data_IF_185906141705
#
_entry.id   IF_185906141705
#
_cell.length_a   1.000
_cell.length_b   1.000
_cell.length_c   1.000
_cell.angle_alpha   90.00
_cell.angle_beta   90.00
_cell.angle_gamma   90.00
#
_symmetry.space_group_name_H-M   'P 1'
#
loop_
_entity.id
_entity.type
_entity.pdbx_description
1 polymer ?
#
# COMPACT_ATOMS: atom_id res chain seq x y z
N UNK A 1 -118.94 -10.86 -52.18
CA UNK A 1 -117.56 -9.71 -52.58
C UNK A 1 -118.05 -8.13 -52.86
N UNK A 2 -117.74 -7.32 -51.66
CA UNK A 2 -117.49 -6.07 -51.80
C UNK A 2 -117.79 -4.96 -50.88
N UNK A 3 -116.92 -5.88 -49.62
CA UNK A 3 -116.85 -4.68 -48.69
C UNK A 3 -115.36 -4.60 -47.61
N UNK A 4 -114.02 -5.28 -48.46
CA UNK A 4 -113.09 -5.63 -47.79
C UNK A 4 -111.84 -4.53 -48.19
N UNK A 5 -112.57 -3.06 -48.35
CA UNK A 5 -111.90 -1.76 -49.53
C UNK A 5 -112.31 -0.73 -48.72
N UNK A 6 -112.56 -0.74 -47.76
CA UNK A 6 -111.98 0.28 -46.78
C UNK A 6 -111.76 0.91 -44.85
N UNK A 7 -111.61 -0.19 -44.59
CA UNK A 7 -110.94 -0.49 -43.18
C UNK A 7 -109.42 0.21 -43.43
N UNK A 8 -109.57 1.18 -43.12
CA UNK A 8 -108.14 1.89 -43.24
C UNK A 8 -108.69 3.62 -42.82
N UNK A 9 -109.63 4.26 -42.89
CA UNK A 9 -110.34 5.30 -41.66
C UNK A 9 -110.93 5.63 -41.14
N UNK A 10 -111.19 4.72 -39.64
CA UNK A 10 -111.03 4.53 -38.20
C UNK A 10 -110.23 4.86 -37.46
N UNK A 11 -108.72 5.75 -38.38
CA UNK A 11 -107.56 6.12 -38.48
C UNK A 11 -107.96 7.81 -38.00
N UNK A 12 -106.87 8.27 -36.97
CA UNK A 12 -107.38 9.70 -36.38
C UNK A 12 -108.83 10.27 -35.31
N UNK A 13 -108.63 9.85 -33.74
CA UNK A 13 -107.24 10.50 -33.58
C UNK A 13 -107.19 9.87 -32.46
N UNK A 14 -106.23 9.34 -31.59
CA UNK A 14 -105.21 8.85 -30.46
C UNK A 14 -105.51 10.34 -29.73
N UNK A 15 -105.42 10.01 -28.33
CA UNK A 15 -104.90 11.29 -27.91
C UNK A 15 -105.63 11.05 -26.08
N UNK A 16 -105.06 10.57 -25.26
CA UNK A 16 -104.93 10.74 -24.16
C UNK A 16 -104.50 12.22 -23.85
N UNK A 17 -105.39 13.42 -23.48
CA UNK A 17 -104.63 14.08 -22.74
C UNK A 17 -104.55 14.09 -21.28
N UNK A 18 -103.23 13.56 -21.15
CA UNK A 18 -103.14 14.04 -19.90
C UNK A 18 -100.89 14.86 -20.22
N UNK A 19 -102.05 16.51 -19.25
CA UNK A 19 -101.38 17.48 -19.91
C UNK A 19 -99.75 16.85 -19.24
N UNK A 20 -99.32 16.80 -20.61
CA UNK A 20 -97.53 16.59 -20.77
C UNK A 20 -96.91 17.91 -20.49
N UNK A 21 -96.24 17.96 -19.86
CA UNK A 21 -95.17 19.29 -19.59
C UNK A 21 -94.18 19.44 -19.41
N UNK A 22 -93.50 19.46 -21.55
CA UNK A 22 -92.57 19.77 -22.23
C UNK A 22 -90.84 19.81 -21.36
N UNK A 23 -90.92 19.98 -20.05
CA UNK A 23 -89.84 20.18 -19.32
C UNK A 23 -89.79 19.39 -18.20
N UNK A 24 -90.78 18.75 -17.84
CA UNK A 24 -90.48 17.56 -16.52
C UNK A 24 -90.91 16.43 -17.10
N UNK A 25 -89.48 15.41 -17.09
CA UNK A 25 -89.89 13.92 -17.76
C UNK A 25 -90.87 13.92 -16.60
N UNK A 26 -91.15 12.53 -16.99
CA UNK A 26 -92.70 11.49 -16.74
C UNK A 26 -92.17 10.48 -15.40
N UNK A 27 -92.32 10.61 -14.35
CA UNK A 27 -92.03 9.79 -13.31
C UNK A 27 -91.08 8.19 -13.53
N UNK A 28 -91.70 7.86 -14.72
CA UNK A 28 -91.37 6.71 -15.25
C UNK A 28 -90.03 6.66 -15.56
N UNK A 29 -89.55 8.02 -16.39
CA UNK A 29 -88.43 8.04 -16.99
C UNK A 29 -87.22 8.64 -16.08
N UNK A 30 -87.70 9.25 -14.88
CA UNK A 30 -86.57 9.76 -14.11
C UNK A 30 -86.52 8.17 -12.82
N UNK A 31 -87.10 7.39 -12.92
CA UNK A 31 -86.88 5.89 -12.09
C UNK A 31 -85.62 5.09 -13.43
N UNK A 32 -86.07 5.31 -13.82
CA UNK A 32 -84.84 4.77 -15.32
C UNK A 32 -83.82 5.22 -15.58
N UNK A 33 -83.92 6.44 -15.80
CA UNK A 33 -82.66 7.11 -15.69
C UNK A 33 -81.77 7.08 -14.11
N UNK A 34 -82.59 7.34 -12.82
CA UNK A 34 -81.53 6.93 -11.69
C UNK A 34 -81.25 5.70 -11.99
N UNK A 35 -81.84 4.77 -12.31
CA UNK A 35 -81.39 3.24 -12.08
C UNK A 35 -80.06 2.77 -13.64
N UNK A 36 -79.84 4.01 -14.42
CA UNK A 36 -78.78 3.86 -15.00
C UNK A 36 -77.51 4.63 -14.52
N UNK A 37 -77.84 5.65 -14.32
CA UNK A 37 -77.16 6.54 -13.47
C UNK A 37 -76.24 5.91 -12.61
N UNK A 38 -77.19 5.36 -11.55
CA UNK A 38 -76.16 4.91 -9.88
C UNK A 38 -75.60 3.34 -10.82
N UNK A 39 -76.35 2.03 -12.03
CA UNK A 39 -75.53 1.53 -12.00
C UNK A 39 -74.59 1.89 -12.75
N UNK A 40 -73.99 3.12 -13.20
CA UNK A 40 -72.73 3.18 -14.46
C UNK A 40 -71.89 3.87 -13.49
N UNK A 41 -72.35 4.55 -12.34
CA UNK A 41 -71.86 5.46 -11.01
C UNK A 41 -71.15 4.08 -10.52
N UNK A 42 -71.58 2.77 -10.08
CA UNK A 42 -71.27 1.85 -10.00
C UNK A 42 -70.25 1.16 -10.50
N UNK A 43 -70.92 1.01 -11.42
CA UNK A 43 -69.48 0.38 -12.52
C UNK A 43 -68.21 1.03 -12.66
N UNK A 44 -68.63 2.43 -12.28
CA UNK A 44 -67.15 3.07 -12.71
C UNK A 44 -66.15 3.16 -11.22
N UNK A 45 -66.86 2.85 -10.23
CA UNK A 45 -66.37 2.76 -8.70
C UNK A 45 -65.87 1.41 -8.81
N UNK A 46 -66.41 0.27 -9.15
CA UNK A 46 -65.82 -1.03 -9.51
C UNK A 46 -64.56 -1.18 -10.40
N UNK A 47 -64.72 -0.32 -11.38
CA UNK A 47 -63.65 -0.58 -12.72
C UNK A 47 -62.35 0.63 -12.45
N UNK A 48 -62.94 2.10 -12.25
CA UNK A 48 -61.91 2.92 -12.47
C UNK A 48 -60.61 2.98 -11.01
N UNK A 49 -61.40 2.34 -9.57
CA UNK A 49 -61.18 3.11 -8.54
C UNK A 49 -59.90 2.00 -8.11
N UNK A 50 -59.65 0.60 -8.52
CA UNK A 50 -58.71 0.07 -8.24
C UNK A 50 -57.22 0.01 -9.24
N UNK A 51 -57.67 0.62 -10.15
CA UNK A 51 -56.02 1.14 -11.03
C UNK A 51 -55.65 2.13 -10.79
N UNK A 52 -56.58 3.16 -10.29
CA UNK A 52 -56.03 4.54 -9.65
C UNK A 52 -55.31 4.28 -8.58
N UNK A 53 -55.73 3.53 -6.95
CA UNK A 53 -55.48 3.33 -6.17
C UNK A 53 -54.18 2.28 -6.11
N UNK A 54 -54.34 1.45 -7.08
CA UNK A 54 -52.77 0.56 -7.71
C UNK A 54 -51.75 1.57 -8.09
N UNK A 55 -52.52 2.53 -8.62
CA UNK A 55 -51.02 3.63 -8.88
C UNK A 55 -50.24 4.23 -8.57
N UNK A 56 -51.20 4.73 -6.94
CA UNK A 56 -51.29 5.47 -6.07
C UNK A 56 -50.49 4.85 -4.87
N UNK A 57 -50.79 3.42 -4.75
CA UNK A 57 -49.86 2.45 -4.03
C UNK A 57 -48.55 2.29 -4.52
N UNK A 58 -48.53 2.47 -5.87
CA UNK A 58 -46.98 1.84 -6.74
C UNK A 58 -46.03 3.21 -6.51
N UNK A 59 -46.36 4.47 -6.47
CA UNK A 59 -46.19 5.72 -6.60
C UNK A 59 -45.71 5.63 -4.93
N UNK A 60 -46.64 5.86 -3.69
CA UNK A 60 -46.05 5.55 -2.32
C UNK A 60 -44.75 4.19 -1.92
N UNK A 61 -44.83 3.55 -2.80
CA UNK A 61 -43.85 2.09 -2.28
C UNK A 61 -42.67 2.67 -3.07
N UNK A 62 -42.75 3.16 -4.31
CA UNK A 62 -41.52 3.58 -4.82
C UNK A 62 -40.74 4.79 -4.26
N UNK A 63 -41.27 5.61 -3.50
CA UNK A 63 -41.05 7.14 -3.03
C UNK A 63 -40.07 6.27 -1.80
N UNK A 64 -40.95 5.71 -0.88
CA UNK A 64 -39.88 4.48 -0.17
C UNK A 64 -39.27 3.83 -0.17
N UNK A 65 -39.83 3.85 -1.37
CA UNK A 65 -38.32 2.26 -1.46
C UNK A 65 -36.70 3.18 -1.47
N UNK A 66 -37.19 4.29 -2.48
CA UNK A 66 -36.04 5.28 -2.80
C UNK A 66 -35.48 6.16 -1.58
N UNK A 67 -36.53 6.21 -0.90
CA UNK A 67 -36.11 7.21 0.34
C UNK A 67 -35.48 5.73 1.11
N UNK A 68 -35.73 4.94 1.71
CA UNK A 68 -34.47 3.61 2.38
C UNK A 68 -33.44 2.93 1.43
N UNK A 69 -33.34 3.84 -0.03
CA UNK A 69 -32.31 3.61 -0.70
C UNK A 69 -30.97 4.39 -0.40
N UNK A 70 -31.76 5.76 -0.45
CA UNK A 70 -30.98 6.99 -0.09
C UNK A 70 -30.43 6.95 1.19
N UNK A 71 -31.15 6.77 2.33
CA UNK A 71 -30.87 6.60 3.70
C UNK A 71 -29.43 5.07 3.94
N UNK A 72 -30.30 4.17 3.05
CA UNK A 72 -28.82 3.39 3.02
C UNK A 72 -27.29 3.46 2.69
N UNK A 73 -27.59 3.98 1.33
CA UNK A 73 -26.02 4.62 0.91
C UNK A 73 -25.46 5.33 1.40
N UNK A 74 -26.12 6.67 2.09
CA UNK A 74 -25.51 7.49 3.63
C UNK A 74 -25.00 6.76 4.05
N UNK A 75 -26.00 5.77 4.86
CA UNK A 75 -25.11 4.59 6.11
C UNK A 75 -23.73 4.05 5.25
N UNK A 76 -24.05 3.67 4.11
CA UNK A 76 -22.79 2.76 3.48
C UNK A 76 -21.58 4.01 3.83
N UNK A 77 -22.03 5.37 2.80
CA UNK A 77 -21.01 5.83 2.32
C UNK A 77 -20.05 6.47 3.52
N UNK A 78 -20.62 6.38 4.71
CA UNK A 78 -20.02 6.96 6.26
C UNK A 78 -19.49 5.89 6.79
N UNK A 79 -19.82 4.68 6.38
CA UNK A 79 -19.15 3.49 6.85
C UNK A 79 -18.00 3.02 6.10
N UNK A 80 -17.80 3.78 4.61
CA UNK A 80 -16.46 3.29 4.01
C UNK A 80 -15.82 4.25 4.13
N UNK A 81 -16.20 5.67 4.28
CA UNK A 81 -15.12 6.44 4.79
C UNK A 81 -14.64 6.34 6.40
N UNK A 82 -15.37 5.81 7.06
CA UNK A 82 -14.79 5.32 8.34
C UNK A 82 -13.22 4.06 7.69
N UNK A 83 -13.78 3.31 7.51
CA UNK A 83 -13.28 2.52 6.90
C UNK A 83 -11.69 2.60 5.70
N UNK A 84 -11.81 3.75 5.13
CA UNK A 84 -11.30 4.07 4.44
C UNK A 84 -10.07 5.16 5.35
N UNK A 85 -10.55 6.18 5.91
CA UNK A 85 -9.98 6.91 7.26
C UNK A 85 -8.97 5.99 8.19
N UNK A 86 -9.81 5.05 8.53
CA UNK A 86 -9.08 3.95 9.46
C UNK A 86 -8.10 3.00 8.58
N UNK A 87 -7.81 2.62 7.42
CA UNK A 87 -7.10 2.05 6.89
C UNK A 87 -5.83 3.06 6.81
N UNK A 88 -6.04 4.14 6.15
CA UNK A 88 -5.15 5.30 5.93
C UNK A 88 -4.05 5.98 7.08
N UNK A 89 -4.82 5.30 8.25
CA UNK A 89 -4.32 6.08 9.19
C UNK A 89 -3.46 4.89 9.91
N UNK A 90 -3.68 3.37 9.27
CA UNK A 90 -3.10 2.19 9.92
C UNK A 90 -1.82 2.73 8.96
N UNK A 91 -2.10 2.76 7.68
CA UNK A 91 -1.00 2.54 6.38
C UNK A 91 0.16 3.76 7.19
N UNK A 92 -0.47 4.85 7.96
CA UNK A 92 0.40 5.99 8.22
C UNK A 92 1.43 5.17 9.38
N UNK A 93 0.94 4.68 10.45
CA UNK A 93 1.67 3.82 11.41
C UNK A 93 2.69 3.02 11.17
N UNK A 94 1.70 1.89 10.30
CA UNK A 94 3.13 1.00 9.66
C UNK A 94 4.33 1.69 9.05
N UNK A 95 4.03 2.63 7.94
CA UNK A 95 4.72 3.58 7.20
C UNK A 95 6.08 4.44 8.08
N UNK A 96 5.24 4.78 9.22
CA UNK A 96 6.06 5.33 10.68
C UNK A 96 6.79 4.09 11.32
N UNK A 97 6.50 3.06 11.37
CA UNK A 97 6.92 1.54 12.05
C UNK A 97 8.15 1.03 11.12
N UNK A 98 7.77 0.41 9.78
CA UNK A 98 8.68 0.61 8.89
C UNK A 98 10.14 1.22 8.70
N UNK A 99 9.73 2.75 9.16
CA UNK A 99 10.79 3.98 8.93
C UNK A 99 11.87 3.90 9.84
N UNK A 100 11.12 3.62 11.10
CA UNK A 100 11.89 3.38 12.47
C UNK A 100 12.57 2.15 12.84
N UNK A 101 12.24 0.78 12.40
CA UNK A 101 12.98 -0.25 12.32
C UNK A 101 13.76 -0.19 11.18
N UNK A 102 13.80 0.52 9.98
CA UNK A 102 14.97 0.52 9.24
C UNK A 102 16.11 1.54 9.70
N UNK A 103 15.47 2.67 9.88
CA UNK A 103 16.73 3.53 11.11
C UNK A 103 17.51 2.85 11.85
N UNK A 104 16.67 1.95 12.99
CA UNK A 104 17.91 1.24 13.77
C UNK A 104 18.47 0.64 13.42
N UNK A 105 17.93 -0.40 12.03
CA UNK A 105 18.63 -1.60 11.30
C UNK A 105 19.67 -1.09 11.00
N UNK A 106 20.03 0.38 10.15
CA UNK A 106 20.51 0.85 9.58
C UNK A 106 21.63 1.31 10.61
N UNK A 107 21.36 2.06 11.51
CA UNK A 107 22.34 2.43 13.11
C UNK A 107 22.89 0.76 13.11
N UNK A 108 22.65 0.10 13.83
CA UNK A 108 23.35 -1.10 14.05
C UNK A 108 24.15 -1.46 12.90
N UNK A 109 24.09 -1.98 11.61
CA UNK A 109 25.07 -2.41 10.65
C UNK A 109 25.76 -1.24 10.52
N UNK A 110 25.57 -0.06 10.55
CA UNK A 110 26.89 0.87 10.87
C UNK A 110 27.72 0.81 11.84
N UNK A 111 27.25 0.81 13.32
CA UNK A 111 28.02 0.17 14.23
C UNK A 111 29.08 -1.48 14.10
N UNK A 112 28.13 -2.14 13.43
CA UNK A 112 28.73 -3.54 13.04
C UNK A 112 29.70 -3.02 12.14
N UNK A 113 29.61 -2.31 11.28
CA UNK A 113 30.68 -1.96 10.08
C UNK A 113 32.13 -1.32 10.62
N UNK A 114 31.50 -0.28 11.50
CA UNK A 114 32.42 0.30 12.25
C UNK A 114 33.38 -0.41 12.93
N UNK A 115 32.39 -1.33 14.01
CA UNK A 115 33.70 -2.12 15.12
C UNK A 115 34.56 -3.48 13.73
N UNK A 116 33.88 -3.63 12.79
CA UNK A 116 34.70 -4.88 12.31
C UNK A 116 35.87 -3.83 11.21
N UNK A 117 35.86 -2.73 10.66
CA UNK A 117 36.90 -1.94 10.64
C UNK A 117 37.78 -1.85 11.48
N UNK A 118 37.39 -1.57 12.84
CA UNK A 118 38.28 -0.96 13.35
C UNK A 118 39.22 -2.07 14.08
N UNK A 119 38.50 -3.46 14.42
CA UNK A 119 39.09 -4.94 14.60
C UNK A 119 40.29 -4.97 13.07
N UNK A 120 39.95 -5.16 11.56
CA UNK A 120 40.64 -5.22 10.52
C UNK A 120 41.61 -4.06 10.85
N UNK A 121 41.97 -3.15 10.88
CA UNK A 121 42.71 -2.20 11.19
C UNK A 121 43.87 -2.23 12.24
N UNK A 122 43.04 -2.85 13.15
CA UNK A 122 43.98 -3.31 14.78
C UNK A 122 44.72 -4.65 14.17
N UNK A 123 43.88 -5.48 13.32
CA UNK A 123 44.83 -6.55 13.06
C UNK A 123 45.96 -6.38 12.08
N UNK A 124 45.50 -5.26 10.76
CA UNK A 124 46.65 -5.06 10.01
C UNK A 124 47.67 -4.23 11.01
N UNK A 125 47.44 -3.52 11.54
CA UNK A 125 48.66 -2.87 12.23
C UNK A 125 49.28 -3.51 12.95
N UNK A 126 49.35 -4.99 13.70
CA UNK A 126 49.50 -5.54 14.13
C UNK A 126 50.63 -6.20 13.21
N UNK A 127 50.00 -6.81 12.49
CA UNK A 127 50.70 -8.03 11.07
C UNK A 127 52.09 -6.59 10.56
N UNK A 128 52.05 -5.80 10.32
CA UNK A 128 52.61 -4.70 9.79
C UNK A 128 53.86 -4.63 11.02
N UNK A 129 53.37 -4.66 12.08
CA UNK A 129 54.37 -4.16 12.89
C UNK A 129 55.47 -5.39 13.12
N UNK A 130 54.59 -6.62 12.52
CA UNK A 130 55.06 -7.93 12.95
C UNK A 130 56.59 -8.10 12.11
N UNK A 131 55.99 -7.93 10.62
CA UNK A 131 56.90 -7.62 9.21
C UNK A 131 57.90 -6.56 9.28
N UNK A 132 57.81 -5.42 10.13
CA UNK A 132 58.66 -4.53 10.30
C UNK A 132 59.63 -4.52 11.46
N UNK A 133 59.54 -5.40 12.44
CA UNK A 133 60.45 -6.31 12.82
C UNK A 133 61.12 -7.33 12.61
N UNK A 134 60.30 -8.44 11.99
CA UNK A 134 61.22 -9.66 11.11
C UNK A 134 62.05 -9.01 10.01
N UNK A 135 61.54 -7.69 9.01
CA UNK A 135 62.88 -7.26 7.90
C UNK A 135 63.53 -6.28 8.99
N UNK A 136 63.34 -5.73 10.32
CA UNK A 136 64.68 -4.82 11.26
C UNK A 136 65.83 -6.10 11.41
N UNK A 137 65.55 -7.48 11.68
CA UNK A 137 66.29 -8.28 12.42
C UNK A 137 67.04 -8.95 11.15
N UNK A 138 65.82 -8.95 9.94
CA UNK A 138 66.56 -9.75 8.66
C UNK A 138 67.65 -8.56 8.21
N UNK A 139 67.85 -7.28 8.65
CA UNK A 139 68.32 -6.34 7.96
C UNK A 139 69.77 -6.29 8.70
N UNK A 140 69.43 -5.86 10.21
CA UNK A 140 70.40 -6.47 10.94
C UNK A 140 71.58 -7.45 10.83
N UNK A 141 70.98 -8.54 10.82
CA UNK A 141 71.92 -10.06 9.94
C UNK A 141 72.73 -9.51 9.22
N UNK A 142 72.11 -8.84 7.95
CA UNK A 142 73.48 -8.68 6.43
C UNK A 142 73.96 -8.31 6.94
N UNK A 143 73.83 -6.51 7.80
CA UNK A 143 74.59 -5.58 8.27
C UNK A 143 75.65 -6.31 9.01
N UNK A 144 75.58 -7.52 9.85
CA UNK A 144 76.83 -8.08 10.59
C UNK A 144 77.62 -9.06 9.80
N UNK A 145 76.78 -9.37 8.62
CA UNK A 145 77.72 -10.75 7.55
C UNK A 145 78.74 -9.62 6.83
N UNK A 146 78.07 -8.18 6.76
CA UNK A 146 78.74 -7.45 5.34
C UNK A 146 80.13 -7.10 6.57
N UNK A 147 80.04 -6.31 8.01
CA UNK A 147 81.19 -5.90 8.81
C UNK A 147 81.78 -6.88 8.98
N UNK A 148 81.30 -8.67 9.27
CA UNK A 148 81.83 -9.52 9.19
C UNK A 148 83.28 -9.54 8.20
N UNK A 149 82.26 -9.80 6.89
CA UNK A 149 83.43 -9.63 6.00
C UNK A 149 84.49 -8.53 5.74
N UNK A 150 84.15 -7.29 5.94
CA UNK A 150 85.36 -6.57 6.36
C UNK A 150 86.11 -6.12 7.16
N UNK A 151 85.68 -6.86 8.09
CA UNK A 151 86.89 -6.70 9.13
C UNK A 151 87.53 -8.34 8.97
N UNK A 152 87.04 -9.26 8.13
CA UNK A 152 88.06 -10.74 7.55
C UNK A 152 89.01 -10.20 6.62
N UNK A 153 88.46 -9.00 5.63
CA UNK A 153 89.33 -8.42 4.24
C UNK A 153 90.33 -7.31 5.01
N UNK A 154 89.85 -6.57 5.79
CA UNK A 154 91.20 -5.32 6.88
C UNK A 154 91.85 -6.31 7.35
N UNK A 155 91.60 -7.58 8.24
CA UNK A 155 92.47 -8.49 9.05
C UNK A 155 93.57 -8.95 7.90
N UNK A 156 93.04 -9.17 6.93
CA UNK A 156 94.07 -9.74 5.76
C UNK A 156 94.87 -8.98 4.97
N UNK A 157 94.57 -7.71 4.61
CA UNK A 157 95.04 -6.58 4.49
C UNK A 157 96.38 -6.32 5.10
N UNK A 158 96.32 -6.32 6.81
CA UNK A 158 97.33 -6.16 7.76
C UNK A 158 98.47 -7.09 7.53
N UNK A 159 98.32 -8.13 7.34
CA UNK A 159 98.89 -9.71 7.34
C UNK A 159 100.06 -9.60 5.98
N UNK A 160 99.07 -9.28 5.20
CA UNK A 160 99.54 -8.87 3.78
C UNK A 160 100.47 -7.87 3.45
N UNK A 161 100.66 -6.44 4.82
CA UNK A 161 101.82 -6.26 4.76
C UNK A 161 103.26 -6.89 5.26
N UNK A 162 104.36 -6.35 4.27
CA UNK A 162 105.46 -6.96 4.39
C UNK A 162 106.23 -6.94 6.18
N UNK A 163 106.15 -7.98 6.70
CA UNK A 163 106.84 -8.05 7.81
C UNK A 163 107.57 -6.94 8.20
N UNK A 164 108.37 -6.16 8.35
CA UNK A 164 109.42 -5.86 8.56
C UNK A 164 110.31 -6.13 9.56
N UNK A 165 111.37 -7.14 9.87
CA UNK A 165 112.44 -8.02 10.71
C UNK A 165 112.80 -7.34 11.45
N UNK A 166 112.96 -6.48 11.21
CA UNK A 166 113.23 -5.07 12.39
C UNK A 166 112.63 -5.18 13.80
N UNK A 167 110.93 -4.83 13.36
CA UNK A 167 109.93 -5.13 14.57
C UNK A 167 109.58 -5.96 15.31
N UNK A 168 110.17 -7.58 14.83
CA UNK A 168 109.67 -8.24 15.08
C UNK A 168 110.62 -9.01 16.24
N UNK A 169 112.07 -8.54 15.85
CA UNK A 169 113.22 -8.89 16.71
C UNK A 169 112.87 -8.16 18.30
N UNK A 170 112.12 -7.10 18.56
CA UNK A 170 112.26 -6.16 19.73
C UNK A 170 111.09 -7.44 20.62
N UNK A 171 109.57 -7.58 19.55
CA UNK A 171 108.81 -8.48 20.27
C UNK A 171 109.29 -9.80 20.90
N UNK A 172 109.92 -10.21 19.93
CA UNK A 172 110.71 -11.63 20.46
C UNK A 172 111.34 -11.88 21.37
N UNK A 173 112.52 -10.86 21.58
CA UNK A 173 113.33 -10.17 22.91
C UNK A 173 112.71 -10.23 23.90
N UNK A 174 111.35 -9.29 23.74
CA UNK A 174 110.64 -9.20 24.96
C UNK A 174 110.10 -10.62 25.41
N UNK A 175 109.67 -11.16 24.58
CA UNK A 175 108.77 -12.44 24.90
C UNK A 175 109.45 -14.08 25.71
N UNK A 176 110.80 -13.92 25.20
CA UNK A 176 111.71 -14.56 25.48
C UNK A 176 112.69 -13.76 27.04
N UNK A 177 112.45 -12.60 27.41
CA UNK A 177 113.27 -12.42 28.48
C UNK A 177 111.84 -12.01 29.34
N UNK A 178 110.66 -12.60 29.19
CA UNK A 178 109.52 -12.52 30.39
C UNK A 178 109.66 -14.24 30.96
N UNK A 179 110.00 -15.18 29.81
CA UNK A 179 109.62 -16.55 30.02
C UNK A 179 111.33 -17.19 30.70
N UNK A 180 112.02 -16.31 30.74
CA UNK A 180 113.05 -16.38 31.16
C UNK A 180 113.27 -16.48 32.84
N UNK A 181 112.14 -15.61 33.49
CA UNK A 181 111.47 -15.23 34.90
C UNK A 181 110.69 -15.75 35.66
#
# INVERSE_FOLDING_TARGET
MLAVALSILSGSAEGAEEVANPVLPTVPEMIWGAIFFFSLLILMKFVLLPPLKAAMRKREERIRADEEAAERAVVESEQIRRDYDATLSEARAEAARIIDEARQAAEAQRSQIIRVAEDEVATARQSALAELDAERNAALGSLRTQVAAIAVEAAGKVIQKPLDVAANQAVVDAHVSNADA
#
